data_IF_989421012549
#
_entry.id   IF_989421012549
#
_cell.length_a   1.000
_cell.length_b   1.000
_cell.length_c   1.000
_cell.angle_alpha   90.00
_cell.angle_beta   90.00
_cell.angle_gamma   90.00
#
_symmetry.space_group_name_H-M   'P 1'
#
loop_
_entity.id
_entity.type
_entity.pdbx_description
1 polymer ?
2 non-polymer ?
3 non-polymer ?
4 non-polymer ?
5 non-polymer ?
6 water ?
#
# COMPACT_ATOMS: atom_id res chain seq x y z
N UNK A 7 21.83 -14.86 -20.06
CA UNK A 7 21.55 -13.63 -19.32
C UNK A 7 22.61 -13.29 -18.26
N UNK A 8 22.79 -12.00 -17.98
CA UNK A 8 23.67 -11.60 -16.88
C UNK A 8 22.94 -11.68 -15.55
N UNK A 9 21.67 -11.30 -15.53
CA UNK A 9 20.77 -11.52 -14.40
C UNK A 9 19.65 -12.43 -14.90
N UNK A 10 19.49 -13.57 -14.24
CA UNK A 10 18.53 -14.56 -14.70
C UNK A 10 19.16 -15.92 -14.91
N UNK A 11 18.32 -16.95 -14.95
CA UNK A 11 18.81 -18.30 -15.16
C UNK A 11 19.13 -18.52 -16.64
N UNK A 12 19.97 -19.53 -16.89
CA UNK A 12 20.28 -19.96 -18.24
C UNK A 12 19.20 -20.94 -18.74
N UNK A 13 19.20 -21.18 -20.04
CA UNK A 13 18.27 -22.15 -20.61
C UNK A 13 18.74 -23.57 -20.30
N UNK A 14 17.76 -24.46 -20.11
CA UNK A 14 18.04 -25.82 -19.65
C UNK A 14 17.16 -26.81 -20.40
N UNK A 15 17.54 -28.08 -20.31
CA UNK A 15 16.73 -29.16 -20.86
C UNK A 15 15.31 -29.09 -20.32
N UNK A 16 14.34 -29.34 -21.20
CA UNK A 16 12.95 -29.14 -20.90
C UNK A 16 12.42 -27.76 -21.26
N UNK A 17 13.30 -26.80 -21.52
CA UNK A 17 12.87 -25.46 -21.93
C UNK A 17 12.52 -25.45 -23.42
N UNK A 18 11.47 -24.71 -23.77
CA UNK A 18 11.05 -24.52 -25.15
C UNK A 18 11.28 -23.06 -25.54
N UNK A 19 12.03 -22.85 -26.61
CA UNK A 19 12.20 -21.50 -27.15
C UNK A 19 11.07 -21.21 -28.14
N UNK A 20 10.53 -20.01 -28.05
CA UNK A 20 9.42 -19.59 -28.92
C UNK A 20 9.60 -18.10 -29.15
N UNK A 21 9.97 -17.76 -30.38
CA UNK A 21 10.48 -16.42 -30.62
C UNK A 21 11.68 -16.18 -29.72
N UNK A 22 11.67 -15.04 -29.04
CA UNK A 22 12.74 -14.69 -28.14
C UNK A 22 12.38 -15.00 -26.68
N UNK A 23 11.33 -15.76 -26.45
CA UNK A 23 10.91 -16.13 -25.10
C UNK A 23 11.22 -17.59 -24.84
N UNK A 24 11.21 -17.97 -23.56
CA UNK A 24 11.44 -19.35 -23.16
C UNK A 24 10.31 -19.79 -22.24
N UNK A 25 9.81 -21.01 -22.47
CA UNK A 25 8.74 -21.57 -21.68
C UNK A 25 9.15 -22.90 -21.08
N UNK A 26 8.75 -23.14 -19.83
CA UNK A 26 9.14 -24.33 -19.10
C UNK A 26 7.92 -24.84 -18.33
N UNK A 27 7.56 -26.09 -18.56
CA UNK A 27 6.48 -26.68 -17.77
C UNK A 27 6.96 -27.02 -16.35
N UNK A 28 6.23 -26.55 -15.36
CA UNK A 28 6.56 -26.81 -13.97
C UNK A 28 5.65 -27.87 -13.34
N UNK A 29 4.46 -28.05 -13.90
CA UNK A 29 3.46 -28.99 -13.39
C UNK A 29 2.48 -29.25 -14.54
N UNK A 30 1.60 -30.23 -14.39
CA UNK A 30 0.72 -30.56 -15.53
C UNK A 30 -0.04 -29.38 -16.10
N UNK A 31 -0.45 -28.43 -15.26
CA UNK A 31 -1.22 -27.28 -15.72
C UNK A 31 -0.53 -25.95 -15.44
N UNK A 32 0.79 -25.96 -15.26
CA UNK A 32 1.51 -24.73 -14.92
C UNK A 32 2.81 -24.63 -15.71
N UNK A 33 3.05 -23.46 -16.31
CA UNK A 33 4.27 -23.15 -17.04
C UNK A 33 4.87 -21.84 -16.57
N UNK A 34 6.19 -21.75 -16.66
CA UNK A 34 6.92 -20.50 -16.44
C UNK A 34 7.23 -19.89 -17.80
N UNK A 35 6.92 -18.59 -17.95
CA UNK A 35 7.34 -17.83 -19.13
C UNK A 35 8.52 -16.94 -18.74
N UNK A 36 9.47 -16.83 -19.66
CA UNK A 36 10.69 -16.05 -19.43
C UNK A 36 10.92 -15.16 -20.63
N UNK A 37 11.23 -13.90 -20.37
CA UNK A 37 11.55 -12.90 -21.39
C UNK A 37 12.78 -12.12 -20.96
N UNK A 38 13.45 -11.48 -21.93
CA UNK A 38 14.75 -10.87 -21.71
C UNK A 38 14.78 -9.43 -22.18
N UNK A 39 15.53 -8.59 -21.46
CA UNK A 39 15.72 -7.20 -21.83
C UNK A 39 17.15 -6.84 -21.49
N UNK A 40 17.83 -6.16 -22.41
CA UNK A 40 19.20 -5.75 -22.13
C UNK A 40 19.19 -4.48 -21.28
N UNK A 45 23.93 -6.46 -19.13
CA UNK A 45 23.49 -7.24 -20.28
C UNK A 45 22.06 -7.70 -20.14
N UNK A 46 21.76 -8.85 -20.71
CA UNK A 46 20.40 -9.36 -20.71
C UNK A 46 19.96 -9.67 -19.29
N UNK A 47 18.73 -9.30 -18.96
CA UNK A 47 18.13 -9.66 -17.69
C UNK A 47 16.89 -10.48 -17.99
N UNK A 48 16.81 -11.67 -17.41
CA UNK A 48 15.63 -12.51 -17.55
C UNK A 48 14.57 -12.10 -16.54
N UNK A 49 13.30 -12.20 -16.95
CA UNK A 49 12.17 -12.03 -16.05
C UNK A 49 11.18 -13.16 -16.26
N UNK A 50 10.74 -13.76 -15.15
CA UNK A 50 9.82 -14.89 -15.17
C UNK A 50 8.42 -14.51 -14.69
N UNK A 51 7.41 -15.11 -15.31
CA UNK A 51 6.06 -15.16 -14.80
C UNK A 51 5.45 -16.55 -14.99
N UNK A 52 4.13 -16.68 -14.79
CA UNK A 52 3.47 -17.99 -14.83
C UNK A 52 2.26 -17.99 -15.74
N UNK A 53 1.96 -19.18 -16.27
CA UNK A 53 0.77 -19.47 -17.05
C UNK A 53 0.10 -20.69 -16.41
N UNK A 54 -1.20 -20.60 -16.17
CA UNK A 54 -1.94 -21.66 -15.48
C UNK A 54 -3.14 -22.03 -16.34
N UNK A 55 -3.28 -23.31 -16.62
CA UNK A 55 -4.48 -23.85 -17.26
C UNK A 55 -5.45 -24.30 -16.17
N UNK A 56 -6.66 -23.73 -16.20
CA UNK A 56 -7.70 -24.00 -15.21
C UNK A 56 -8.99 -24.36 -15.93
N UNK A 57 -9.27 -25.64 -16.05
CA UNK A 57 -10.43 -26.07 -16.81
C UNK A 57 -10.29 -25.63 -18.25
N UNK A 58 -11.25 -24.86 -18.71
CA UNK A 58 -11.27 -24.45 -20.11
C UNK A 58 -10.77 -23.04 -20.34
N UNK A 59 -9.94 -22.54 -19.42
CA UNK A 59 -9.40 -21.21 -19.56
C UNK A 59 -7.97 -21.18 -19.05
N UNK A 60 -7.27 -20.11 -19.41
CA UNK A 60 -5.88 -19.87 -19.06
C UNK A 60 -5.81 -18.57 -18.27
N UNK A 61 -4.97 -18.59 -17.24
CA UNK A 61 -4.71 -17.44 -16.37
C UNK A 61 -3.22 -17.12 -16.44
N UNK A 62 -2.87 -15.84 -16.48
CA UNK A 62 -1.49 -15.41 -16.64
C UNK A 62 -1.09 -14.57 -15.42
N UNK A 63 0.13 -14.81 -14.91
CA UNK A 63 0.73 -14.02 -13.85
C UNK A 63 1.94 -13.31 -14.43
N UNK A 64 1.88 -11.98 -14.46
CA UNK A 64 2.90 -11.05 -14.95
C UNK A 64 2.98 -10.98 -16.47
N UNK A 65 3.23 -9.77 -17.00
CA UNK A 65 3.53 -9.61 -18.41
C UNK A 65 5.02 -9.93 -18.61
N UNK A 66 5.44 -9.90 -19.85
CA UNK A 66 6.86 -9.80 -20.19
C UNK A 66 7.29 -8.33 -20.11
N UNK A 67 8.56 -8.07 -20.43
CA UNK A 67 9.08 -6.71 -20.34
C UNK A 67 8.38 -5.74 -21.31
N UNK A 68 7.97 -6.23 -22.49
CA UNK A 68 7.43 -5.39 -23.54
C UNK A 68 6.10 -5.93 -24.09
N UNK A 69 5.39 -5.03 -24.78
CA UNK A 69 4.16 -5.41 -25.47
C UNK A 69 4.40 -6.51 -26.50
N UNK A 70 5.44 -6.36 -27.32
CA UNK A 70 5.72 -7.37 -28.33
C UNK A 70 6.01 -8.73 -27.70
N UNK A 71 6.77 -8.76 -26.60
CA UNK A 71 7.05 -10.02 -25.95
C UNK A 71 5.78 -10.61 -25.37
N UNK A 72 4.93 -9.75 -24.79
CA UNK A 72 3.70 -10.25 -24.17
C UNK A 72 2.76 -10.81 -25.23
N UNK A 73 2.71 -10.18 -26.41
CA UNK A 73 1.93 -10.75 -27.51
C UNK A 73 2.40 -12.16 -27.82
N UNK A 74 3.72 -12.39 -27.74
CA UNK A 74 4.25 -13.73 -28.00
C UNK A 74 3.84 -14.73 -26.93
N UNK A 75 3.66 -14.29 -25.68
CA UNK A 75 3.10 -15.18 -24.66
C UNK A 75 1.71 -15.65 -25.09
N UNK A 76 0.89 -14.71 -25.56
CA UNK A 76 -0.45 -15.07 -26.02
C UNK A 76 -0.39 -16.01 -27.21
N UNK A 77 0.58 -15.80 -28.11
CA UNK A 77 0.72 -16.70 -29.25
C UNK A 77 1.13 -18.10 -28.80
N UNK A 78 2.09 -18.19 -27.89
CA UNK A 78 2.48 -19.49 -27.38
C UNK A 78 1.30 -20.21 -26.73
N UNK A 79 0.51 -19.49 -25.93
CA UNK A 79 -0.67 -20.12 -25.33
C UNK A 79 -1.59 -20.66 -26.41
N UNK A 80 -1.82 -19.90 -27.47
CA UNK A 80 -2.70 -20.37 -28.54
C UNK A 80 -2.19 -21.68 -29.13
N UNK A 81 -0.89 -21.77 -29.36
CA UNK A 81 -0.29 -22.94 -29.97
C UNK A 81 -0.29 -24.14 -29.02
N UNK A 82 0.15 -23.94 -27.79
CA UNK A 82 0.46 -25.07 -26.93
C UNK A 82 -0.69 -25.48 -26.01
N UNK A 83 -1.63 -24.57 -25.75
CA UNK A 83 -2.76 -24.84 -24.86
C UNK A 83 -4.09 -24.71 -25.60
N UNK A 84 -4.25 -23.68 -26.43
CA UNK A 84 -5.41 -23.50 -27.30
C UNK A 84 -6.70 -23.38 -26.48
N UNK A 85 -6.64 -22.57 -25.44
CA UNK A 85 -7.76 -22.17 -24.59
C UNK A 85 -7.71 -20.66 -24.42
N UNK A 86 -8.87 -20.01 -24.26
CA UNK A 86 -8.90 -18.57 -24.09
C UNK A 86 -8.23 -18.13 -22.79
N UNK A 87 -7.58 -16.98 -22.85
CA UNK A 87 -6.99 -16.36 -21.67
C UNK A 87 -8.06 -15.52 -20.99
N UNK A 88 -8.43 -15.91 -19.78
CA UNK A 88 -9.52 -15.26 -19.07
C UNK A 88 -9.09 -14.02 -18.32
N UNK A 89 -7.87 -13.99 -17.80
CA UNK A 89 -7.40 -12.87 -17.01
C UNK A 89 -5.91 -12.97 -16.80
N UNK A 90 -5.33 -11.82 -16.47
CA UNK A 90 -3.95 -11.71 -16.06
C UNK A 90 -3.88 -10.89 -14.77
N UNK A 91 -2.95 -11.26 -13.91
CA UNK A 91 -2.66 -10.49 -12.70
C UNK A 91 -1.18 -10.15 -12.71
N UNK A 92 -0.86 -8.90 -12.40
CA UNK A 92 0.52 -8.42 -12.42
C UNK A 92 0.91 -8.04 -11.00
N UNK A 93 2.18 -8.28 -10.65
CA UNK A 93 2.51 -8.32 -9.22
C UNK A 93 3.19 -7.06 -8.68
N UNK A 94 3.55 -6.08 -9.51
CA UNK A 94 3.81 -4.71 -9.08
C UNK A 94 4.07 -3.86 -10.32
N UNK A 95 4.16 -2.54 -10.12
CA UNK A 95 4.25 -1.58 -11.23
C UNK A 95 5.70 -1.25 -11.61
N UNK A 96 6.41 -2.25 -12.14
CA UNK A 96 7.71 -2.07 -12.75
C UNK A 96 7.69 -2.79 -14.10
N UNK A 97 8.66 -2.46 -14.95
CA UNK A 97 8.62 -2.88 -16.36
C UNK A 97 8.61 -4.41 -16.51
N UNK A 98 9.36 -5.13 -15.67
CA UNK A 98 9.45 -6.57 -15.87
C UNK A 98 8.14 -7.28 -15.61
N UNK A 99 7.25 -6.70 -14.81
CA UNK A 99 5.99 -7.32 -14.44
C UNK A 99 4.79 -6.72 -15.14
N UNK A 100 4.86 -5.45 -15.55
CA UNK A 100 3.74 -4.70 -16.11
C UNK A 100 4.08 -4.05 -17.45
N UNK A 101 5.26 -4.26 -18.00
CA UNK A 101 5.66 -3.60 -19.24
C UNK A 101 4.83 -3.94 -20.47
N UNK A 102 4.13 -5.06 -20.46
CA UNK A 102 3.36 -5.51 -21.62
C UNK A 102 1.86 -5.41 -21.50
N UNK A 103 1.37 -4.54 -20.62
CA UNK A 103 -0.07 -4.42 -20.41
C UNK A 103 -0.82 -4.16 -21.71
N UNK A 104 -0.27 -3.32 -22.60
CA UNK A 104 -1.00 -3.00 -23.82
C UNK A 104 -1.38 -4.24 -24.63
N UNK A 105 -0.49 -5.23 -24.69
CA UNK A 105 -0.81 -6.43 -25.47
C UNK A 105 -2.02 -7.14 -24.92
N UNK A 106 -2.15 -7.18 -23.58
CA UNK A 106 -3.30 -7.82 -22.98
C UNK A 106 -4.58 -7.04 -23.26
N UNK A 107 -4.53 -5.73 -23.10
CA UNK A 107 -5.70 -4.91 -23.36
C UNK A 107 -6.09 -4.90 -24.83
N UNK A 108 -5.10 -4.93 -25.73
CA UNK A 108 -5.40 -5.02 -27.17
C UNK A 108 -6.16 -6.30 -27.50
N UNK A 109 -5.91 -7.37 -26.75
CA UNK A 109 -6.51 -8.67 -26.98
C UNK A 109 -7.80 -8.85 -26.20
N UNK A 110 -8.25 -7.83 -25.47
CA UNK A 110 -9.49 -7.93 -24.74
C UNK A 110 -9.42 -8.73 -23.45
N UNK A 111 -8.23 -8.89 -22.86
CA UNK A 111 -8.04 -9.71 -21.67
C UNK A 111 -8.19 -8.83 -20.43
N UNK A 112 -8.99 -9.29 -19.48
CA UNK A 112 -9.19 -8.58 -18.22
C UNK A 112 -7.93 -8.63 -17.37
N UNK A 113 -7.48 -7.48 -16.89
CA UNK A 113 -6.25 -7.39 -16.14
C UNK A 113 -6.50 -6.88 -14.72
N UNK A 114 -5.68 -7.37 -13.80
CA UNK A 114 -5.81 -7.11 -12.36
C UNK A 114 -4.46 -6.78 -11.74
N UNK A 115 -4.47 -5.86 -10.79
CA UNK A 115 -3.28 -5.50 -10.04
C UNK A 115 -3.72 -4.96 -8.69
N UNK A 116 -2.82 -5.01 -7.72
CA UNK A 116 -3.00 -4.25 -6.50
C UNK A 116 -3.47 -2.83 -6.83
N UNK A 117 -4.51 -2.37 -6.12
CA UNK A 117 -4.94 -0.99 -6.31
C UNK A 117 -3.77 -0.01 -6.26
N UNK A 118 -2.83 -0.19 -5.32
CA UNK A 118 -1.68 0.71 -5.26
C UNK A 118 -0.82 0.63 -6.53
N UNK A 119 -0.68 -0.58 -7.11
CA UNK A 119 0.06 -0.68 -8.36
C UNK A 119 -0.61 0.16 -9.44
N UNK A 120 -1.95 0.13 -9.51
CA UNK A 120 -2.66 0.92 -10.53
C UNK A 120 -2.51 2.41 -10.27
N UNK A 121 -2.52 2.81 -8.99
CA UNK A 121 -2.32 4.21 -8.62
C UNK A 121 -0.91 4.69 -8.95
N UNK A 122 0.10 3.83 -8.78
CA UNK A 122 1.47 4.20 -9.06
C UNK A 122 1.82 4.07 -10.55
N UNK A 123 1.03 3.33 -11.33
CA UNK A 123 1.45 3.02 -12.69
C UNK A 123 1.83 4.24 -13.53
N UNK A 124 1.07 5.35 -13.56
CA UNK A 124 1.51 6.51 -14.37
C UNK A 124 2.87 7.06 -13.98
N UNK A 125 3.16 7.12 -12.67
CA UNK A 125 4.45 7.61 -12.24
C UNK A 125 5.58 6.67 -12.61
N UNK A 126 5.30 5.40 -12.73
CA UNK A 126 6.30 4.41 -13.09
C UNK A 126 6.37 4.16 -14.58
N UNK A 127 5.62 4.91 -15.39
CA UNK A 127 5.62 4.70 -16.83
C UNK A 127 4.93 3.44 -17.31
N UNK A 128 4.01 2.90 -16.52
CA UNK A 128 3.26 1.71 -16.82
C UNK A 128 1.81 2.06 -17.15
N UNK A 129 1.17 1.18 -17.91
CA UNK A 129 -0.27 1.24 -18.13
C UNK A 129 -0.97 0.51 -16.99
N UNK A 130 -1.93 1.16 -16.34
CA UNK A 130 -2.63 0.53 -15.23
C UNK A 130 -3.46 -0.64 -15.72
N UNK A 131 -3.66 -1.61 -14.84
CA UNK A 131 -4.60 -2.69 -15.10
C UNK A 131 -6.04 -2.16 -15.06
N UNK A 132 -6.95 -2.96 -15.59
CA UNK A 132 -8.35 -2.58 -15.66
C UNK A 132 -9.07 -2.70 -14.33
N UNK A 133 -8.58 -3.53 -13.44
CA UNK A 133 -9.25 -3.83 -12.19
C UNK A 133 -8.22 -3.81 -11.08
N UNK A 134 -8.72 -3.54 -9.87
CA UNK A 134 -7.90 -3.36 -8.69
C UNK A 134 -8.23 -4.37 -7.61
N UNK A 135 -7.19 -4.99 -7.06
CA UNK A 135 -7.30 -5.87 -5.91
C UNK A 135 -7.12 -5.08 -4.62
N UNK A 136 -7.89 -5.43 -3.59
CA UNK A 136 -7.65 -4.92 -2.24
C UNK A 136 -7.44 -6.09 -1.29
N UNK A 137 -6.93 -5.77 -0.10
CA UNK A 137 -6.40 -6.78 0.81
C UNK A 137 -6.88 -6.52 2.22
N UNK A 138 -7.09 -7.61 2.95
CA UNK A 138 -7.37 -7.57 4.36
C UNK A 138 -6.09 -7.24 5.16
N UNK A 139 -6.28 -6.92 6.45
CA UNK A 139 -5.15 -6.61 7.32
C UNK A 139 -4.20 -7.78 7.49
N UNK A 140 -4.65 -9.01 7.26
CA UNK A 140 -3.78 -10.16 7.35
C UNK A 140 -3.08 -10.46 6.04
N UNK A 141 -3.27 -9.63 5.01
CA UNK A 141 -2.59 -9.77 3.74
C UNK A 141 -3.36 -10.53 2.66
N UNK A 142 -4.39 -11.29 3.03
CA UNK A 142 -5.12 -12.03 2.00
C UNK A 142 -6.03 -11.12 1.16
N UNK A 143 -6.08 -11.41 -0.14
CA UNK A 143 -6.92 -10.64 -1.03
C UNK A 143 -8.35 -10.69 -0.56
N UNK A 144 -9.05 -9.58 -0.72
CA UNK A 144 -10.48 -9.53 -0.49
C UNK A 144 -11.15 -10.25 -1.66
N UNK A 145 -11.88 -11.34 -1.42
CA UNK A 145 -12.32 -12.19 -2.55
C UNK A 145 -13.21 -11.48 -3.55
N UNK A 146 -14.02 -10.50 -3.11
CA UNK A 146 -14.86 -9.76 -4.05
C UNK A 146 -14.04 -9.04 -5.10
N UNK A 147 -12.77 -8.75 -4.82
CA UNK A 147 -11.92 -8.02 -5.76
C UNK A 147 -11.10 -8.96 -6.63
N UNK A 148 -11.22 -10.27 -6.45
CA UNK A 148 -10.48 -11.25 -7.24
C UNK A 148 -11.47 -12.23 -7.90
N UNK A 149 -12.34 -11.72 -8.76
CA UNK A 149 -13.42 -12.57 -9.31
C UNK A 149 -12.89 -13.69 -10.20
N UNK A 150 -13.33 -14.93 -9.92
CA UNK A 150 -13.03 -16.08 -10.76
C UNK A 150 -11.53 -16.28 -10.95
N UNK A 151 -10.80 -16.09 -9.87
CA UNK A 151 -9.35 -16.30 -9.92
C UNK A 151 -8.98 -17.78 -9.85
N UNK A 152 -9.95 -18.67 -9.63
CA UNK A 152 -9.70 -20.09 -9.69
C UNK A 152 -8.60 -20.46 -8.73
N UNK A 153 -7.54 -21.14 -9.24
CA UNK A 153 -6.47 -21.57 -8.35
C UNK A 153 -5.50 -20.47 -7.92
N UNK A 154 -5.61 -19.24 -8.42
CA UNK A 154 -4.69 -18.18 -8.04
C UNK A 154 -5.11 -17.62 -6.69
N UNK A 155 -4.25 -17.79 -5.69
CA UNK A 155 -4.49 -17.30 -4.32
C UNK A 155 -3.54 -16.16 -4.05
N UNK A 156 -4.07 -14.92 -4.01
CA UNK A 156 -3.24 -13.73 -4.01
C UNK A 156 -3.05 -13.24 -2.58
N UNK A 157 -1.80 -12.90 -2.25
CA UNK A 157 -1.41 -12.49 -0.90
C UNK A 157 -0.52 -11.27 -1.00
N UNK A 158 -0.85 -10.24 -0.23
CA UNK A 158 0.01 -9.06 -0.10
C UNK A 158 0.84 -9.21 1.16
N UNK A 159 2.17 -9.38 1.04
CA UNK A 159 3.00 -9.72 2.20
C UNK A 159 3.46 -8.53 3.02
N UNK A 160 3.28 -7.33 2.49
CA UNK A 160 3.81 -6.13 3.09
C UNK A 160 4.86 -5.54 2.16
N UNK A 161 5.28 -4.31 2.45
CA UNK A 161 6.26 -3.65 1.59
C UNK A 161 7.60 -4.35 1.63
N UNK A 162 8.26 -4.43 0.47
CA UNK A 162 9.56 -5.03 0.41
C UNK A 162 10.35 -4.56 -0.79
N UNK A 163 10.33 -5.35 -1.86
CA UNK A 163 10.93 -4.92 -3.11
C UNK A 163 10.31 -3.59 -3.56
N UNK A 164 9.00 -3.47 -3.39
CA UNK A 164 8.28 -2.21 -3.55
C UNK A 164 7.18 -2.20 -2.51
N UNK A 165 6.50 -1.05 -2.40
CA UNK A 165 5.39 -0.99 -1.46
C UNK A 165 4.17 -1.74 -1.96
N UNK A 166 4.05 -1.96 -3.28
CA UNK A 166 2.85 -2.57 -3.85
C UNK A 166 3.02 -4.05 -4.20
N UNK A 167 4.17 -4.67 -3.95
CA UNK A 167 4.42 -6.04 -4.44
C UNK A 167 3.43 -7.05 -3.86
N UNK A 168 2.88 -7.90 -4.73
CA UNK A 168 1.99 -8.97 -4.29
C UNK A 168 2.59 -10.30 -4.73
N UNK A 169 2.06 -11.37 -4.14
CA UNK A 169 2.51 -12.72 -4.36
C UNK A 169 1.31 -13.62 -4.66
N UNK A 170 1.59 -14.78 -5.26
CA UNK A 170 0.50 -15.62 -5.74
C UNK A 170 0.83 -17.09 -5.50
N UNK A 171 -0.05 -17.81 -4.82
CA UNK A 171 0.04 -19.25 -4.72
C UNK A 171 -0.83 -19.91 -5.76
N UNK A 172 -0.41 -21.08 -6.24
CA UNK A 172 -1.22 -21.86 -7.19
C UNK A 172 -1.86 -23.01 -6.43
N UNK A 173 -3.17 -22.88 -6.14
CA UNK A 173 -3.88 -23.93 -5.43
C UNK A 173 -3.87 -25.23 -6.22
N UNK A 174 -3.78 -26.34 -5.48
CA UNK A 174 -3.73 -27.66 -6.08
C UNK A 174 -2.35 -28.06 -6.56
N UNK A 175 -1.33 -27.25 -6.26
CA UNK A 175 0.04 -27.53 -6.62
C UNK A 175 0.93 -27.16 -5.46
N UNK A 176 2.22 -27.48 -5.58
CA UNK A 176 3.17 -27.09 -4.56
C UNK A 176 3.92 -25.80 -4.92
N UNK A 177 3.34 -24.96 -5.79
CA UNK A 177 4.01 -23.78 -6.35
C UNK A 177 3.48 -22.50 -5.72
N UNK A 178 4.41 -21.59 -5.38
CA UNK A 178 4.05 -20.23 -4.99
C UNK A 178 5.02 -19.29 -5.69
N UNK A 179 4.52 -18.13 -6.10
CA UNK A 179 5.26 -17.14 -6.86
C UNK A 179 5.56 -15.94 -5.98
N UNK A 180 6.84 -15.67 -5.78
CA UNK A 180 7.26 -14.52 -4.99
C UNK A 180 7.61 -13.29 -5.79
N UNK A 181 7.61 -13.38 -7.11
CA UNK A 181 7.91 -12.20 -7.90
C UNK A 181 9.30 -11.69 -7.60
N UNK A 182 9.43 -10.36 -7.56
CA UNK A 182 10.74 -9.75 -7.31
C UNK A 182 11.05 -9.65 -5.83
N UNK A 183 10.10 -9.99 -4.96
CA UNK A 183 10.38 -9.96 -3.53
C UNK A 183 11.42 -10.99 -3.12
N UNK A 184 11.30 -12.20 -3.64
CA UNK A 184 12.12 -13.34 -3.22
C UNK A 184 13.25 -13.52 -4.23
N UNK A 185 14.46 -13.70 -3.71
CA UNK A 185 15.65 -14.03 -4.48
C UNK A 185 16.07 -15.46 -4.17
N UNK A 186 16.88 -16.06 -5.05
CA UNK A 186 17.16 -17.48 -4.82
C UNK A 186 18.22 -17.64 -3.73
N UNK A 187 18.39 -18.88 -3.28
CA UNK A 187 19.24 -19.13 -2.13
C UNK A 187 20.72 -18.96 -2.44
N UNK A 188 21.10 -18.83 -3.71
CA UNK A 188 22.48 -18.55 -4.08
C UNK A 188 22.72 -17.06 -4.35
N UNK A 189 21.70 -16.21 -4.16
CA UNK A 189 21.84 -14.80 -4.47
C UNK A 189 22.80 -14.12 -3.51
N UNK A 190 23.61 -13.21 -4.04
CA UNK A 190 24.52 -12.43 -3.22
C UNK A 190 23.97 -11.06 -2.85
N UNK A 191 22.82 -10.65 -3.40
CA UNK A 191 22.18 -9.39 -3.02
C UNK A 191 20.69 -9.51 -3.28
N UNK A 192 19.95 -8.48 -2.85
CA UNK A 192 18.52 -8.38 -3.05
C UNK A 192 18.15 -7.66 -4.35
N UNK A 193 19.08 -7.52 -5.29
CA UNK A 193 18.71 -7.01 -6.59
C UNK A 193 18.48 -5.52 -6.57
N UNK A 194 17.48 -5.06 -7.32
CA UNK A 194 17.25 -3.63 -7.49
C UNK A 194 16.41 -3.13 -6.33
N UNK A 195 17.03 -2.40 -5.41
CA UNK A 195 16.37 -1.89 -4.22
C UNK A 195 15.97 -0.42 -4.36
N UNK A 196 15.92 0.09 -5.59
CA UNK A 196 15.69 1.51 -5.78
C UNK A 196 14.38 2.02 -5.23
N UNK A 197 13.35 1.18 -5.21
CA UNK A 197 12.03 1.52 -4.71
C UNK A 197 11.66 0.72 -3.46
N UNK A 198 12.63 0.10 -2.80
CA UNK A 198 12.37 -0.87 -1.77
C UNK A 198 12.14 -0.23 -0.40
N UNK A 199 11.39 -0.95 0.44
CA UNK A 199 11.17 -0.61 1.86
C UNK A 199 12.12 -1.48 2.66
N UNK A 200 13.28 -0.94 3.00
CA UNK A 200 14.28 -1.76 3.68
C UNK A 200 13.92 -2.03 5.13
N UNK A 201 13.04 -1.23 5.73
CA UNK A 201 12.62 -1.48 7.11
C UNK A 201 11.76 -2.73 7.23
N UNK A 202 10.86 -2.96 6.27
CA UNK A 202 9.86 -4.01 6.38
C UNK A 202 10.13 -5.21 5.47
N UNK A 203 11.17 -5.14 4.64
CA UNK A 203 11.44 -6.20 3.66
C UNK A 203 11.51 -7.58 4.31
N UNK A 204 12.30 -7.71 5.37
CA UNK A 204 12.51 -9.04 5.97
C UNK A 204 11.21 -9.63 6.48
N UNK A 205 10.40 -8.81 7.16
CA UNK A 205 9.11 -9.31 7.65
C UNK A 205 8.19 -9.70 6.51
N UNK A 206 8.22 -8.95 5.41
CA UNK A 206 7.36 -9.27 4.27
C UNK A 206 7.77 -10.59 3.63
N UNK A 207 9.06 -10.84 3.50
CA UNK A 207 9.53 -12.12 2.98
C UNK A 207 9.07 -13.28 3.88
N UNK A 208 9.21 -13.13 5.22
CA UNK A 208 8.75 -14.19 6.12
C UNK A 208 7.24 -14.36 6.06
N UNK A 209 6.50 -13.26 5.89
CA UNK A 209 5.04 -13.35 5.75
C UNK A 209 4.63 -14.14 4.52
N UNK A 210 5.35 -13.96 3.40
CA UNK A 210 5.09 -14.77 2.22
C UNK A 210 5.24 -16.25 2.54
N UNK A 211 6.32 -16.62 3.24
CA UNK A 211 6.54 -18.01 3.62
C UNK A 211 5.41 -18.55 4.46
N UNK A 212 4.91 -17.76 5.41
CA UNK A 212 3.88 -18.24 6.32
C UNK A 212 2.51 -18.31 5.64
N UNK A 213 2.31 -17.53 4.58
CA UNK A 213 1.02 -17.53 3.87
C UNK A 213 0.87 -18.78 3.03
N UNK A 214 1.99 -19.32 2.54
CA UNK A 214 1.99 -20.51 1.70
C UNK A 214 2.90 -21.55 2.34
N UNK A 215 2.50 -22.08 3.48
CA UNK A 215 3.45 -22.86 4.30
C UNK A 215 3.81 -24.20 3.70
N UNK A 216 3.02 -24.70 2.76
CA UNK A 216 3.25 -26.02 2.17
C UNK A 216 3.83 -25.94 0.75
N UNK A 217 4.04 -24.74 0.22
CA UNK A 217 4.65 -24.61 -1.10
C UNK A 217 6.11 -25.07 -1.03
N UNK A 218 6.51 -25.93 -1.96
CA UNK A 218 7.87 -26.44 -2.00
C UNK A 218 8.63 -25.97 -3.23
N UNK A 219 7.95 -25.41 -4.21
CA UNK A 219 8.58 -24.87 -5.40
C UNK A 219 8.30 -23.38 -5.40
N UNK A 220 9.31 -22.57 -5.16
CA UNK A 220 9.20 -21.14 -5.11
C UNK A 220 9.69 -20.57 -6.43
N UNK A 221 8.79 -19.95 -7.16
CA UNK A 221 9.08 -19.32 -8.44
C UNK A 221 9.34 -17.85 -8.19
N UNK A 222 10.32 -17.30 -8.90
CA UNK A 222 10.80 -15.94 -8.67
C UNK A 222 10.98 -15.24 -9.99
N UNK A 223 11.14 -13.91 -9.94
CA UNK A 223 11.26 -13.15 -11.17
C UNK A 223 12.59 -13.37 -11.90
N UNK A 224 13.72 -13.49 -11.18
CA UNK A 224 15.00 -13.41 -11.88
C UNK A 224 15.92 -14.59 -11.58
N UNK A 225 15.37 -15.72 -11.14
CA UNK A 225 16.13 -16.95 -10.94
C UNK A 225 15.23 -18.11 -11.32
N UNK A 226 15.85 -19.26 -11.53
CA UNK A 226 15.11 -20.49 -11.71
C UNK A 226 14.38 -20.85 -10.42
N UNK A 227 13.34 -21.67 -10.50
CA UNK A 227 12.62 -22.05 -9.27
C UNK A 227 13.54 -22.72 -8.25
N UNK A 228 13.26 -22.43 -6.98
CA UNK A 228 14.10 -22.88 -5.89
C UNK A 228 13.21 -23.50 -4.80
N UNK A 229 13.86 -24.04 -3.78
CA UNK A 229 13.16 -24.55 -2.62
C UNK A 229 12.79 -23.42 -1.67
N UNK A 230 12.17 -23.78 -0.54
CA UNK A 230 11.80 -22.80 0.45
C UNK A 230 13.00 -22.06 1.06
N UNK A 231 14.21 -22.61 0.96
CA UNK A 231 15.37 -21.88 1.44
C UNK A 231 15.52 -20.51 0.79
N UNK A 232 15.00 -20.31 -0.43
CA UNK A 232 15.03 -18.99 -1.03
C UNK A 232 14.34 -17.95 -0.15
N UNK A 233 13.26 -18.35 0.49
CA UNK A 233 12.49 -17.41 1.31
C UNK A 233 13.31 -17.01 2.53
N UNK A 234 13.84 -18.00 3.23
CA UNK A 234 14.60 -17.75 4.43
C UNK A 234 15.88 -17.00 4.13
N UNK A 235 16.57 -17.39 3.07
CA UNK A 235 17.80 -16.71 2.71
C UNK A 235 17.52 -15.25 2.36
N UNK A 236 16.43 -15.00 1.64
CA UNK A 236 16.06 -13.62 1.31
C UNK A 236 15.79 -12.82 2.59
N UNK A 237 15.02 -13.40 3.51
CA UNK A 237 14.69 -12.72 4.75
C UNK A 237 15.94 -12.40 5.56
N UNK A 238 16.90 -13.33 5.60
CA UNK A 238 18.13 -13.11 6.37
C UNK A 238 19.03 -12.06 5.70
N UNK A 239 19.04 -11.97 4.37
CA UNK A 239 19.74 -10.86 3.74
C UNK A 239 19.05 -9.55 4.07
N UNK A 240 17.72 -9.55 4.04
CA UNK A 240 16.97 -8.33 4.32
C UNK A 240 17.13 -7.89 5.78
N UNK A 241 17.37 -8.82 6.70
CA UNK A 241 17.68 -8.48 8.09
C UNK A 241 18.87 -7.52 8.18
N UNK A 242 19.83 -7.65 7.28
CA UNK A 242 21.04 -6.83 7.33
C UNK A 242 20.83 -5.44 6.77
N UNK A 243 19.67 -5.16 6.17
CA UNK A 243 19.32 -3.83 5.69
C UNK A 243 18.85 -2.90 6.80
N UNK A 244 18.53 -3.44 7.96
CA UNK A 244 17.94 -2.66 9.04
C UNK A 244 19.00 -2.21 10.04
N UNK B 14 -2.94 30.31 22.45
CA UNK B 14 -3.63 31.48 21.89
C UNK B 14 -4.94 31.76 22.63
N UNK B 15 -5.43 32.98 22.48
CA UNK B 15 -6.73 33.33 23.03
C UNK B 15 -7.81 32.46 22.40
N UNK B 16 -8.66 31.88 23.23
CA UNK B 16 -9.72 31.01 22.79
C UNK B 16 -9.39 29.53 22.85
N UNK B 17 -8.11 29.17 22.88
CA UNK B 17 -7.75 27.77 23.01
C UNK B 17 -8.13 27.29 24.40
N UNK B 18 -8.51 26.02 24.48
CA UNK B 18 -8.89 25.40 25.75
C UNK B 18 -7.90 24.29 26.09
N UNK B 19 -7.68 24.10 27.39
CA UNK B 19 -6.78 23.06 27.88
C UNK B 19 -7.55 22.07 28.74
N UNK B 20 -7.26 20.78 28.56
CA UNK B 20 -7.79 19.72 29.40
C UNK B 20 -6.62 18.79 29.66
N UNK B 21 -6.12 18.78 30.90
CA UNK B 21 -4.96 17.95 31.17
C UNK B 21 -3.77 18.46 30.37
N UNK B 22 -3.17 17.56 29.59
CA UNK B 22 -2.03 17.91 28.74
C UNK B 22 -2.45 18.23 27.31
N UNK B 23 -3.74 18.28 27.02
CA UNK B 23 -4.27 18.51 25.68
C UNK B 23 -4.71 19.95 25.49
N UNK B 24 -4.54 20.45 24.28
CA UNK B 24 -5.01 21.75 23.87
C UNK B 24 -6.00 21.59 22.72
N UNK B 25 -7.07 22.39 22.74
CA UNK B 25 -8.13 22.30 21.76
C UNK B 25 -8.38 23.67 21.16
N UNK B 26 -8.53 23.73 19.84
CA UNK B 26 -8.79 24.98 19.13
C UNK B 26 -9.96 24.76 18.19
N UNK B 27 -10.97 25.61 18.28
CA UNK B 27 -12.12 25.48 17.40
C UNK B 27 -11.76 26.08 16.04
N UNK B 28 -11.91 25.29 14.98
CA UNK B 28 -11.58 25.73 13.64
C UNK B 28 -12.80 26.12 12.83
N UNK B 29 -13.96 25.56 13.18
CA UNK B 29 -15.22 25.80 12.50
C UNK B 29 -16.32 25.47 13.49
N UNK B 30 -17.57 25.81 13.18
CA UNK B 30 -18.64 25.55 14.15
C UNK B 30 -18.70 24.11 14.65
N UNK B 31 -18.33 23.13 13.82
CA UNK B 31 -18.41 21.73 14.20
C UNK B 31 -17.08 21.00 14.12
N UNK B 32 -15.96 21.73 14.12
CA UNK B 32 -14.65 21.12 13.98
C UNK B 32 -13.66 21.77 14.95
N UNK B 33 -12.93 20.93 15.68
CA UNK B 33 -11.87 21.34 16.58
C UNK B 33 -10.60 20.58 16.27
N UNK B 34 -9.46 21.24 16.46
CA UNK B 34 -8.16 20.60 16.44
C UNK B 34 -7.77 20.19 17.86
N UNK B 35 -7.33 18.94 18.04
CA UNK B 35 -6.70 18.52 19.28
C UNK B 35 -5.19 18.46 19.10
N UNK B 36 -4.48 18.94 20.13
CA UNK B 36 -3.02 18.99 20.11
C UNK B 36 -2.47 18.35 21.38
N UNK B 37 -1.57 17.40 21.21
CA UNK B 37 -0.88 16.72 22.30
C UNK B 37 0.62 16.78 22.04
N UNK B 38 1.40 16.58 23.12
CA UNK B 38 2.83 16.80 23.08
C UNK B 38 3.57 15.58 23.61
N UNK B 39 4.71 15.27 22.98
CA UNK B 39 5.63 14.24 23.46
C UNK B 39 7.03 14.81 23.44
N UNK B 40 7.76 14.61 24.52
CA UNK B 40 9.13 15.10 24.63
C UNK B 40 10.08 14.05 24.05
N UNK B 41 10.70 14.38 22.93
CA UNK B 41 11.61 13.48 22.24
C UNK B 41 13.06 13.91 22.42
N UNK B 45 12.95 18.69 22.07
CA UNK B 45 11.98 19.20 23.02
C UNK B 45 10.63 18.52 22.81
N UNK B 46 9.60 19.13 23.38
CA UNK B 46 8.24 18.62 23.21
C UNK B 46 7.76 18.84 21.78
N UNK B 47 7.31 17.76 21.15
CA UNK B 47 6.83 17.79 19.77
C UNK B 47 5.32 17.74 19.80
N UNK B 48 4.68 18.72 19.16
CA UNK B 48 3.23 18.73 19.06
C UNK B 48 2.74 17.80 17.94
N UNK B 49 1.62 17.15 18.18
CA UNK B 49 0.87 16.43 17.14
C UNK B 49 -0.59 16.82 17.18
N UNK B 50 -1.17 17.07 16.00
CA UNK B 50 -2.55 17.51 15.84
C UNK B 50 -3.43 16.43 15.24
N UNK B 51 -4.68 16.36 15.69
CA UNK B 51 -5.76 15.64 15.03
C UNK B 51 -7.03 16.46 15.04
N UNK B 52 -8.17 15.85 14.70
CA UNK B 52 -9.42 16.58 14.56
C UNK B 52 -10.54 15.91 15.35
N UNK B 53 -11.52 16.73 15.72
CA UNK B 53 -12.77 16.33 16.34
C UNK B 53 -13.88 16.98 15.53
N UNK B 54 -14.87 16.19 15.10
CA UNK B 54 -15.94 16.66 14.25
C UNK B 54 -17.29 16.29 14.86
N UNK B 55 -18.15 17.30 15.01
CA UNK B 55 -19.52 17.11 15.46
C UNK B 55 -20.39 16.92 14.22
N UNK B 56 -21.09 15.79 14.15
CA UNK B 56 -21.94 15.44 13.02
C UNK B 56 -23.33 15.13 13.55
N UNK B 57 -24.17 16.14 13.62
CA UNK B 57 -25.49 15.95 14.19
C UNK B 57 -25.37 15.57 15.66
N UNK B 58 -25.88 14.40 16.01
CA UNK B 58 -25.87 13.97 17.40
C UNK B 58 -24.75 13.04 17.78
N UNK B 59 -23.64 13.07 17.03
CA UNK B 59 -22.51 12.23 17.33
C UNK B 59 -21.22 12.97 17.01
N UNK B 60 -20.12 12.43 17.52
CA UNK B 60 -18.79 13.00 17.29
C UNK B 60 -17.92 11.96 16.61
N UNK B 61 -17.05 12.46 15.72
CA UNK B 61 -16.09 11.67 14.95
C UNK B 61 -14.69 12.21 15.24
N UNK B 62 -13.73 11.32 15.44
CA UNK B 62 -12.36 11.71 15.79
C UNK B 62 -11.41 11.26 14.69
N UNK B 63 -10.46 12.14 14.34
CA UNK B 63 -9.39 11.81 13.43
C UNK B 63 -8.06 11.88 14.16
N UNK B 64 -7.40 10.73 14.27
CA UNK B 64 -6.12 10.51 14.93
C UNK B 64 -6.22 10.46 16.45
N UNK B 65 -5.41 9.58 17.05
CA UNK B 65 -5.27 9.62 18.50
C UNK B 65 -4.24 10.67 18.89
N UNK B 66 -4.05 10.82 20.18
CA UNK B 66 -2.89 11.50 20.72
C UNK B 66 -1.71 10.53 20.75
N UNK B 67 -0.57 11.01 21.26
CA UNK B 67 0.62 10.18 21.30
C UNK B 67 0.46 8.97 22.23
N UNK B 68 -0.32 9.10 23.29
CA UNK B 68 -0.39 8.08 24.32
C UNK B 68 -1.85 7.80 24.68
N UNK B 69 -2.05 6.64 25.32
CA UNK B 69 -3.39 6.29 25.81
C UNK B 69 -3.92 7.33 26.80
N UNK B 70 -3.08 7.76 27.74
CA UNK B 70 -3.54 8.74 28.73
C UNK B 70 -3.99 10.02 28.05
N UNK B 71 -3.21 10.49 27.08
CA UNK B 71 -3.59 11.71 26.37
C UNK B 71 -4.85 11.52 25.57
N UNK B 72 -5.03 10.34 24.98
CA UNK B 72 -6.24 10.09 24.21
C UNK B 72 -7.48 10.04 25.08
N UNK B 73 -7.36 9.48 26.29
CA UNK B 73 -8.46 9.55 27.25
C UNK B 73 -8.81 11.00 27.58
N UNK B 74 -7.82 11.88 27.65
CA UNK B 74 -8.12 13.28 27.91
C UNK B 74 -8.92 13.91 26.77
N UNK B 75 -8.63 13.57 25.51
CA UNK B 75 -9.47 14.01 24.39
C UNK B 75 -10.92 13.60 24.63
N UNK B 76 -11.13 12.34 24.95
CA UNK B 76 -12.47 11.81 25.09
C UNK B 76 -13.22 12.49 26.23
N UNK B 77 -12.53 12.78 27.32
CA UNK B 77 -13.21 13.42 28.44
C UNK B 77 -13.46 14.91 28.17
N UNK B 78 -12.58 15.59 27.42
CA UNK B 78 -12.91 16.95 26.98
C UNK B 78 -14.16 16.94 26.09
N UNK B 79 -14.26 15.97 25.18
CA UNK B 79 -15.44 15.89 24.33
C UNK B 79 -16.68 15.76 25.19
N UNK B 80 -16.64 14.89 26.20
CA UNK B 80 -17.81 14.69 27.04
C UNK B 80 -18.18 15.97 27.77
N UNK B 81 -17.20 16.73 28.22
CA UNK B 81 -17.45 17.93 29.00
C UNK B 81 -17.92 19.09 28.13
N UNK B 82 -17.32 19.28 26.96
CA UNK B 82 -17.58 20.46 26.15
C UNK B 82 -18.64 20.25 25.06
N UNK B 83 -18.71 19.06 24.48
CA UNK B 83 -19.66 18.77 23.40
C UNK B 83 -20.81 17.92 23.90
N UNK B 84 -20.52 16.91 24.72
CA UNK B 84 -21.55 16.12 25.38
C UNK B 84 -22.38 15.34 24.36
N UNK B 85 -21.70 14.73 23.40
CA UNK B 85 -22.30 13.81 22.45
C UNK B 85 -21.44 12.56 22.36
N UNK B 86 -22.03 11.41 22.03
CA UNK B 86 -21.23 10.19 21.95
C UNK B 86 -20.27 10.20 20.77
N UNK B 87 -19.10 9.63 20.98
CA UNK B 87 -18.12 9.46 19.91
C UNK B 87 -18.44 8.15 19.21
N UNK B 88 -18.83 8.24 17.94
CA UNK B 88 -19.24 7.07 17.18
C UNK B 88 -18.03 6.29 16.65
N UNK B 89 -17.05 7.00 16.11
CA UNK B 89 -15.97 6.31 15.44
C UNK B 89 -14.75 7.22 15.37
N UNK B 90 -13.61 6.57 15.15
CA UNK B 90 -12.35 7.27 14.95
C UNK B 90 -11.66 6.68 13.73
N UNK B 91 -10.96 7.54 13.00
CA UNK B 91 -10.14 7.09 11.87
C UNK B 91 -8.73 7.62 12.07
N UNK B 92 -7.75 6.72 12.03
CA UNK B 92 -6.35 7.02 12.28
C UNK B 92 -5.60 6.93 10.96
N UNK B 93 -4.62 7.82 10.78
CA UNK B 93 -4.14 8.10 9.43
C UNK B 93 -2.83 7.43 9.05
N UNK B 94 -2.12 6.80 9.98
CA UNK B 94 -1.06 5.82 9.66
C UNK B 94 -0.52 5.22 10.96
N UNK B 95 0.27 4.15 10.83
CA UNK B 95 0.75 3.37 11.96
C UNK B 95 2.06 3.89 12.55
N UNK B 96 2.02 5.11 13.07
CA UNK B 96 3.07 5.69 13.90
C UNK B 96 2.45 6.25 15.19
N UNK B 97 3.30 6.48 16.19
CA UNK B 97 2.82 6.79 17.53
C UNK B 97 2.02 8.09 17.61
N UNK B 98 2.36 9.10 16.80
CA UNK B 98 1.62 10.36 16.94
C UNK B 98 0.18 10.23 16.44
N UNK B 99 -0.13 9.22 15.65
CA UNK B 99 -1.45 9.05 15.09
C UNK B 99 -2.21 7.85 15.65
N UNK B 100 -1.50 6.81 16.12
CA UNK B 100 -2.13 5.58 16.58
C UNK B 100 -1.67 5.19 17.99
N UNK B 101 -0.93 6.05 18.66
CA UNK B 101 -0.42 5.73 19.99
C UNK B 101 -1.48 5.48 21.04
N UNK B 102 -2.68 6.02 20.84
CA UNK B 102 -3.75 5.89 21.83
C UNK B 102 -4.90 4.97 21.49
N UNK B 103 -4.65 3.97 20.63
CA UNK B 103 -5.72 3.08 20.17
C UNK B 103 -6.39 2.37 21.34
N UNK B 104 -5.62 1.90 22.33
CA UNK B 104 -6.21 1.17 23.44
C UNK B 104 -7.25 2.02 24.17
N UNK B 105 -6.99 3.34 24.30
CA UNK B 105 -7.94 4.21 24.98
C UNK B 105 -9.25 4.35 24.20
N UNK B 106 -9.16 4.42 22.88
CA UNK B 106 -10.38 4.45 22.08
C UNK B 106 -11.19 3.18 22.27
N UNK B 107 -10.51 2.03 22.24
CA UNK B 107 -11.23 0.76 22.34
C UNK B 107 -11.84 0.60 23.73
N UNK B 108 -11.13 1.04 24.78
CA UNK B 108 -11.67 0.96 26.13
C UNK B 108 -12.91 1.82 26.27
N UNK B 109 -13.00 2.91 25.52
CA UNK B 109 -14.17 3.78 25.54
C UNK B 109 -15.28 3.32 24.62
N UNK B 110 -15.11 2.19 23.92
CA UNK B 110 -16.19 1.68 23.10
C UNK B 110 -16.35 2.35 21.75
N UNK B 111 -15.30 2.97 21.25
CA UNK B 111 -15.34 3.69 19.98
C UNK B 111 -14.90 2.74 18.87
N UNK B 112 -15.66 2.71 17.77
CA UNK B 112 -15.28 1.91 16.62
C UNK B 112 -14.14 2.58 15.88
N UNK B 113 -13.08 1.82 15.58
CA UNK B 113 -11.88 2.39 15.01
C UNK B 113 -11.59 1.83 13.61
N UNK B 114 -11.09 2.71 12.75
CA UNK B 114 -10.84 2.45 11.33
C UNK B 114 -9.45 2.94 10.96
N UNK B 115 -8.75 2.16 10.16
CA UNK B 115 -7.45 2.55 9.62
C UNK B 115 -7.28 1.89 8.26
N UNK B 116 -6.38 2.43 7.45
CA UNK B 116 -5.97 1.75 6.21
C UNK B 116 -5.62 0.30 6.54
N UNK B 117 -6.09 -0.64 5.70
CA UNK B 117 -5.69 -2.04 5.89
C UNK B 117 -4.18 -2.19 6.04
N UNK B 118 -3.42 -1.44 5.24
CA UNK B 118 -1.96 -1.53 5.34
C UNK B 118 -1.47 -1.04 6.71
N UNK B 119 -2.11 0.01 7.26
CA UNK B 119 -1.75 0.43 8.61
C UNK B 119 -1.97 -0.68 9.62
N UNK B 120 -3.11 -1.39 9.51
CA UNK B 120 -3.37 -2.49 10.42
C UNK B 120 -2.37 -3.64 10.23
N UNK B 121 -1.96 -3.89 8.98
CA UNK B 121 -0.98 -4.93 8.71
C UNK B 121 0.37 -4.56 9.31
N UNK B 122 0.76 -3.29 9.21
CA UNK B 122 2.05 -2.83 9.70
C UNK B 122 2.06 -2.59 11.21
N UNK B 123 0.89 -2.46 11.83
CA UNK B 123 0.84 -2.02 13.22
C UNK B 123 1.72 -2.85 14.13
N UNK B 124 1.73 -4.18 14.05
CA UNK B 124 2.61 -4.93 14.99
C UNK B 124 4.08 -4.59 14.83
N UNK B 125 4.55 -4.45 13.59
CA UNK B 125 5.96 -4.08 13.40
C UNK B 125 6.26 -2.68 13.91
N UNK B 126 5.28 -1.78 13.86
CA UNK B 126 5.44 -0.41 14.31
C UNK B 126 5.14 -0.22 15.80
N UNK B 127 4.82 -1.29 16.52
CA UNK B 127 4.50 -1.18 17.93
C UNK B 127 3.15 -0.56 18.23
N UNK B 128 2.24 -0.58 17.29
CA UNK B 128 0.92 0.00 17.43
C UNK B 128 -0.13 -1.08 17.57
N UNK B 129 -1.22 -0.73 18.22
CA UNK B 129 -2.40 -1.60 18.25
C UNK B 129 -3.23 -1.33 17.01
N UNK B 130 -3.63 -2.39 16.32
CA UNK B 130 -4.40 -2.23 15.10
C UNK B 130 -5.82 -1.73 15.41
N UNK B 131 -6.39 -1.04 14.43
CA UNK B 131 -7.79 -0.67 14.49
C UNK B 131 -8.68 -1.89 14.31
N UNK B 132 -9.94 -1.72 14.71
CA UNK B 132 -10.92 -2.80 14.65
C UNK B 132 -11.36 -3.11 13.23
N UNK B 133 -11.22 -2.14 12.33
CA UNK B 133 -11.72 -2.24 10.97
C UNK B 133 -10.70 -1.69 10.00
N UNK B 134 -10.71 -2.24 8.79
CA UNK B 134 -9.76 -1.88 7.74
C UNK B 134 -10.47 -1.16 6.60
N UNK B 135 -9.91 0.00 6.23
CA UNK B 135 -10.31 0.73 5.04
C UNK B 135 -9.49 0.26 3.84
N UNK B 136 -10.14 0.14 2.69
CA UNK B 136 -9.45 -0.15 1.44
C UNK B 136 -9.80 0.95 0.44
N UNK B 137 -9.00 1.04 -0.61
CA UNK B 137 -9.04 2.20 -1.51
C UNK B 137 -9.01 1.76 -2.96
N UNK B 138 -9.71 2.51 -3.78
CA UNK B 138 -9.69 2.32 -5.22
C UNK B 138 -8.37 2.83 -5.83
N UNK B 139 -8.16 2.47 -7.11
CA UNK B 139 -6.98 2.93 -7.82
C UNK B 139 -6.91 4.45 -7.89
N UNK B 140 -8.04 5.15 -7.82
CA UNK B 140 -8.02 6.61 -7.83
C UNK B 140 -7.82 7.22 -6.44
N UNK B 141 -7.65 6.42 -5.43
CA UNK B 141 -7.32 6.91 -4.11
C UNK B 141 -8.51 7.00 -3.15
N UNK B 142 -9.73 7.01 -3.65
CA UNK B 142 -10.89 7.16 -2.78
C UNK B 142 -11.23 5.87 -2.06
N UNK B 143 -11.63 6.00 -0.78
CA UNK B 143 -12.00 4.84 0.02
C UNK B 143 -13.13 4.07 -0.66
N UNK B 144 -13.06 2.74 -0.57
CA UNK B 144 -14.14 1.88 -1.02
C UNK B 144 -15.29 2.02 -0.03
N UNK B 145 -16.47 2.50 -0.44
CA UNK B 145 -17.42 2.98 0.58
C UNK B 145 -17.93 1.91 1.53
N UNK B 146 -17.95 0.65 1.12
CA UNK B 146 -18.43 -0.40 2.01
C UNK B 146 -17.50 -0.59 3.20
N UNK B 147 -16.24 -0.19 3.09
CA UNK B 147 -15.32 -0.30 4.21
C UNK B 147 -15.39 0.90 5.15
N UNK B 148 -16.13 1.93 4.79
CA UNK B 148 -16.25 3.16 5.59
C UNK B 148 -17.71 3.49 5.82
N UNK B 149 -18.43 2.61 6.51
CA UNK B 149 -19.87 2.80 6.69
C UNK B 149 -20.19 3.95 7.64
N UNK B 150 -21.17 4.76 7.23
CA UNK B 150 -21.73 5.84 8.05
C UNK B 150 -20.65 6.78 8.55
N UNK B 151 -19.77 7.18 7.64
CA UNK B 151 -18.72 8.14 7.95
C UNK B 151 -19.21 9.58 7.89
N UNK B 152 -20.47 9.81 7.53
CA UNK B 152 -21.03 11.14 7.53
C UNK B 152 -20.21 12.07 6.67
N UNK B 153 -19.76 13.21 7.23
CA UNK B 153 -19.01 14.18 6.41
C UNK B 153 -17.56 13.82 6.17
N UNK B 154 -17.02 12.73 6.72
CA UNK B 154 -15.61 12.42 6.55
C UNK B 154 -15.41 11.78 5.18
N UNK B 155 -14.54 12.38 4.36
CA UNK B 155 -14.21 11.85 3.04
C UNK B 155 -12.76 11.40 3.05
N UNK B 156 -12.52 10.10 3.00
CA UNK B 156 -11.19 9.55 3.21
C UNK B 156 -10.52 9.23 1.87
N UNK B 157 -9.29 9.70 1.72
CA UNK B 157 -8.52 9.63 0.48
C UNK B 157 -7.12 9.14 0.78
N UNK B 158 -6.68 8.15 0.01
CA UNK B 158 -5.31 7.64 0.06
C UNK B 158 -4.54 8.26 -1.09
N UNK B 159 -3.58 9.15 -0.83
CA UNK B 159 -2.92 9.92 -1.90
C UNK B 159 -1.75 9.21 -2.54
N UNK B 160 -1.36 8.06 -2.00
CA UNK B 160 -0.17 7.38 -2.40
C UNK B 160 0.91 7.49 -1.33
N UNK B 161 2.01 6.76 -1.54
CA UNK B 161 3.07 6.73 -0.52
C UNK B 161 3.79 8.07 -0.42
N UNK B 162 4.15 8.44 0.79
CA UNK B 162 4.86 9.68 1.00
C UNK B 162 5.59 9.67 2.31
N UNK B 163 4.97 10.26 3.34
CA UNK B 163 5.55 10.19 4.68
C UNK B 163 5.68 8.72 5.12
N UNK B 164 4.68 7.91 4.82
CA UNK B 164 4.76 6.45 4.91
C UNK B 164 4.01 5.86 3.71
N UNK B 165 4.12 4.53 3.55
CA UNK B 165 3.37 3.91 2.47
C UNK B 165 1.87 3.84 2.77
N UNK B 166 1.47 3.93 4.04
CA UNK B 166 0.07 3.75 4.42
C UNK B 166 -0.65 5.06 4.74
N UNK B 167 0.00 6.23 4.65
CA UNK B 167 -0.62 7.47 5.09
C UNK B 167 -1.91 7.80 4.31
N UNK B 168 -2.95 8.17 5.05
CA UNK B 168 -4.22 8.57 4.46
C UNK B 168 -4.59 9.98 4.92
N UNK B 169 -5.58 10.56 4.24
CA UNK B 169 -5.97 11.96 4.44
C UNK B 169 -7.48 12.02 4.48
N UNK B 170 -8.01 13.10 5.06
CA UNK B 170 -9.46 13.19 5.33
C UNK B 170 -9.94 14.62 5.04
N UNK B 171 -11.02 14.73 4.28
CA UNK B 171 -11.69 16.00 4.06
C UNK B 171 -12.99 16.00 4.84
N UNK B 172 -13.42 17.18 5.26
CA UNK B 172 -14.65 17.33 6.02
C UNK B 172 -15.68 18.04 5.13
N UNK B 173 -16.67 17.28 4.67
CA UNK B 173 -17.71 17.85 3.83
C UNK B 173 -18.51 18.90 4.61
N UNK B 174 -18.90 19.98 3.93
CA UNK B 174 -19.60 21.07 4.57
C UNK B 174 -18.70 22.09 5.23
N UNK B 175 -17.38 21.95 5.08
CA UNK B 175 -16.40 22.86 5.63
C UNK B 175 -15.32 23.10 4.58
N UNK B 176 -14.41 24.01 4.90
CA UNK B 176 -13.29 24.34 4.06
C UNK B 176 -12.04 23.57 4.41
N UNK B 177 -12.17 22.50 5.21
CA UNK B 177 -11.05 21.88 5.93
C UNK B 177 -10.72 20.54 5.31
N UNK B 178 -9.42 20.31 5.10
CA UNK B 178 -8.91 18.99 4.79
C UNK B 178 -7.68 18.74 5.66
N UNK B 179 -7.52 17.49 6.07
CA UNK B 179 -6.47 17.05 6.98
C UNK B 179 -5.44 16.22 6.24
N UNK B 180 -4.19 16.71 6.23
CA UNK B 180 -3.08 16.05 5.57
C UNK B 180 -2.20 15.20 6.46
N UNK B 181 -2.45 15.20 7.76
CA UNK B 181 -1.66 14.37 8.65
C UNK B 181 -0.19 14.72 8.57
N UNK B 182 0.65 13.68 8.62
CA UNK B 182 2.09 13.90 8.57
C UNK B 182 2.62 14.06 7.13
N UNK B 183 1.78 13.84 6.12
CA UNK B 183 2.23 14.02 4.73
C UNK B 183 2.54 15.48 4.44
N UNK B 184 1.71 16.38 4.91
CA UNK B 184 1.80 17.80 4.57
C UNK B 184 2.52 18.54 5.67
N UNK B 185 3.45 19.42 5.29
CA UNK B 185 4.19 20.28 6.18
C UNK B 185 3.81 21.74 5.92
N UNK B 186 4.20 22.60 6.84
CA UNK B 186 3.72 23.98 6.73
C UNK B 186 4.49 24.72 5.64
N UNK B 187 3.90 25.82 5.18
CA UNK B 187 4.44 26.48 4.00
C UNK B 187 5.74 27.22 4.25
N UNK B 188 6.21 27.34 5.49
CA UNK B 188 7.50 27.93 5.80
C UNK B 188 8.52 26.86 6.20
N UNK B 189 8.16 25.58 6.11
CA UNK B 189 9.03 24.50 6.56
C UNK B 189 10.32 24.49 5.77
N UNK B 190 11.40 24.12 6.45
CA UNK B 190 12.68 23.90 5.80
C UNK B 190 12.94 22.43 5.51
N UNK B 191 12.10 21.53 6.02
CA UNK B 191 12.30 20.11 5.78
C UNK B 191 10.96 19.39 5.79
N UNK B 192 11.02 18.12 5.39
CA UNK B 192 9.87 17.23 5.39
C UNK B 192 9.79 16.39 6.67
N UNK B 193 10.45 16.82 7.72
CA UNK B 193 10.25 16.14 8.99
C UNK B 193 10.96 14.80 9.02
N UNK B 194 10.32 13.81 9.62
CA UNK B 194 10.97 12.53 9.85
C UNK B 194 10.68 11.57 8.71
N UNK B 195 11.68 11.33 7.88
CA UNK B 195 11.54 10.55 6.65
C UNK B 195 11.98 9.10 6.82
N UNK B 196 12.08 8.61 8.07
CA UNK B 196 12.61 7.28 8.30
C UNK B 196 11.83 6.17 7.64
N UNK B 197 10.53 6.35 7.43
CA UNK B 197 9.67 5.36 6.78
C UNK B 197 9.13 5.87 5.44
N UNK B 198 9.73 6.92 4.88
CA UNK B 198 9.14 7.64 3.76
C UNK B 198 9.48 7.02 2.42
N UNK B 199 8.61 7.28 1.44
CA UNK B 199 8.82 6.95 0.03
C UNK B 199 9.23 8.23 -0.67
N UNK B 200 10.53 8.40 -0.88
CA UNK B 200 11.05 9.65 -1.43
C UNK B 200 10.79 9.76 -2.92
N UNK B 201 10.52 8.65 -3.60
CA UNK B 201 10.26 8.69 -5.03
C UNK B 201 8.88 9.27 -5.31
N UNK B 202 7.89 8.89 -4.52
CA UNK B 202 6.50 9.19 -4.82
C UNK B 202 5.93 10.31 -3.95
N UNK B 203 6.68 10.82 -2.99
CA UNK B 203 6.16 11.80 -2.04
C UNK B 203 5.55 13.01 -2.73
N UNK B 204 6.29 13.61 -3.67
CA UNK B 204 5.78 14.83 -4.30
C UNK B 204 4.44 14.59 -5.00
N UNK B 205 4.33 13.49 -5.73
CA UNK B 205 3.08 13.19 -6.43
C UNK B 205 1.95 12.94 -5.44
N UNK B 206 2.26 12.30 -4.31
CA UNK B 206 1.24 12.06 -3.31
C UNK B 206 0.76 13.36 -2.67
N UNK B 207 1.68 14.29 -2.39
CA UNK B 207 1.25 15.60 -1.88
C UNK B 207 0.33 16.30 -2.89
N UNK B 208 0.69 16.27 -4.16
CA UNK B 208 -0.16 16.93 -5.16
C UNK B 208 -1.49 16.20 -5.32
N UNK B 209 -1.51 14.88 -5.14
CA UNK B 209 -2.77 14.16 -5.23
C UNK B 209 -3.73 14.54 -4.12
N UNK B 210 -3.21 14.73 -2.91
CA UNK B 210 -4.03 15.23 -1.80
C UNK B 210 -4.68 16.55 -2.18
N UNK B 211 -3.91 17.48 -2.74
CA UNK B 211 -4.46 18.77 -3.14
C UNK B 211 -5.57 18.64 -4.17
N UNK B 212 -5.40 17.73 -5.13
CA UNK B 212 -6.38 17.55 -6.19
C UNK B 212 -7.63 16.83 -5.68
N UNK B 213 -7.49 16.02 -4.63
CA UNK B 213 -8.60 15.30 -4.06
C UNK B 213 -9.57 16.26 -3.36
N UNK B 214 -9.03 17.32 -2.77
CA UNK B 214 -9.81 18.29 -2.01
C UNK B 214 -9.55 19.68 -2.57
N UNK B 215 -9.99 19.92 -3.81
CA UNK B 215 -9.59 21.14 -4.52
C UNK B 215 -10.18 22.41 -3.93
N UNK B 216 -11.26 22.32 -3.17
CA UNK B 216 -11.89 23.52 -2.62
C UNK B 216 -11.48 23.77 -1.16
N UNK B 217 -10.72 22.87 -0.55
CA UNK B 217 -10.28 23.06 0.83
C UNK B 217 -9.35 24.27 0.89
N UNK B 218 -9.66 25.21 1.78
CA UNK B 218 -8.84 26.40 1.95
C UNK B 218 -8.10 26.39 3.27
N UNK B 219 -8.48 25.52 4.22
CA UNK B 219 -7.77 25.39 5.49
C UNK B 219 -7.19 23.97 5.52
N UNK B 220 -5.87 23.87 5.51
CA UNK B 220 -5.17 22.61 5.52
C UNK B 220 -4.61 22.39 6.91
N UNK B 221 -5.10 21.33 7.56
CA UNK B 221 -4.68 20.92 8.90
C UNK B 221 -3.63 19.84 8.73
N UNK B 222 -2.61 19.87 9.58
CA UNK B 222 -1.51 18.90 9.46
C UNK B 222 -1.01 18.56 10.87
N UNK B 223 -0.19 17.52 10.93
CA UNK B 223 0.17 16.94 12.22
C UNK B 223 1.03 17.85 13.09
N UNK B 224 1.98 18.60 12.53
CA UNK B 224 3.03 19.19 13.37
C UNK B 224 3.16 20.69 13.23
N UNK B 225 2.19 21.34 12.61
CA UNK B 225 2.13 22.79 12.53
C UNK B 225 0.69 23.24 12.64
N UNK B 226 0.51 24.54 12.90
CA UNK B 226 -0.84 25.10 12.93
C UNK B 226 -1.49 25.08 11.54
N UNK B 227 -2.81 25.17 11.48
CA UNK B 227 -3.48 25.13 10.16
C UNK B 227 -2.95 26.22 9.24
N UNK B 228 -2.85 25.88 7.95
CA UNK B 228 -2.26 26.75 6.95
C UNK B 228 -3.22 26.82 5.76
N UNK B 229 -2.85 27.64 4.78
CA UNK B 229 -3.54 27.69 3.51
C UNK B 229 -3.08 26.56 2.59
N UNK B 230 -3.62 26.54 1.37
CA UNK B 230 -3.18 25.57 0.36
C UNK B 230 -1.70 25.73 0.01
N UNK B 231 -1.07 26.83 0.40
CA UNK B 231 0.36 26.98 0.21
C UNK B 231 1.14 25.83 0.84
N UNK B 232 0.60 25.22 1.91
CA UNK B 232 1.30 24.12 2.55
C UNK B 232 1.45 22.94 1.60
N UNK B 233 0.44 22.70 0.76
CA UNK B 233 0.46 21.58 -0.18
C UNK B 233 1.52 21.78 -1.23
N UNK B 234 1.54 22.96 -1.86
CA UNK B 234 2.48 23.19 -2.94
C UNK B 234 3.89 23.34 -2.42
N UNK B 235 4.06 23.90 -1.22
CA UNK B 235 5.39 23.95 -0.64
C UNK B 235 5.90 22.56 -0.31
N UNK B 236 5.04 21.72 0.28
CA UNK B 236 5.45 20.34 0.56
C UNK B 236 5.88 19.64 -0.71
N UNK B 237 5.11 19.81 -1.78
CA UNK B 237 5.44 19.11 -3.02
C UNK B 237 6.76 19.61 -3.59
N UNK B 238 7.02 20.92 -3.49
CA UNK B 238 8.28 21.49 -3.97
C UNK B 238 9.47 20.92 -3.21
N UNK B 239 9.36 20.81 -1.88
CA UNK B 239 10.42 20.20 -1.09
C UNK B 239 10.60 18.75 -1.49
N UNK B 240 9.49 18.03 -1.66
CA UNK B 240 9.59 16.61 -1.97
C UNK B 240 10.17 16.37 -3.37
N UNK B 241 9.99 17.30 -4.30
CA UNK B 241 10.58 17.16 -5.63
C UNK B 241 12.10 17.00 -5.54
N UNK B 242 12.70 17.61 -4.52
CA UNK B 242 14.15 17.61 -4.35
C UNK B 242 14.69 16.32 -3.77
N UNK B 243 13.83 15.38 -3.40
CA UNK B 243 14.26 14.10 -2.84
C UNK B 243 14.48 13.03 -3.91
N UNK B 244 14.02 13.25 -5.14
CA UNK B 244 14.02 12.18 -6.13
C UNK B 244 15.36 12.04 -6.84
#
# INVERSE_FOLDING_TARGET
GSGEIRPTIGQQMETGDQRFGDLVFRQLAPNVWQHTSYLDMPGFGAVASNGLIVRDGGRVLVVDTAWTDDQTAQILNWIKQEINLPVALAVVTHAHQDKMGGMDALHAAGIATYANALSNQLAPQEGMVAAQHSLTFAANGWVEPATAPNFGPLKVFYPGPGHTSDNITVGIDGTDIAFGGCLIKDSKAKSLGNLGDADTEHYAASARAFGAAFPKASMIVMSHSAPDSRAAITHTARMADKLR
GSGEIRPTIGQQMETGDQRFGDLVFRQLAPNVWQHTSYLDMPGFGAVASNGLIVRDGGRVLVVDTAWTDDQTAQILNWIKQEINLPVALAVVTHAHQDKMGGMDALHAAGIATYANALSNQLAPQEGMVAAQHSLTFAANGWVEPATAPNFGPLKVFYPGPGHTSDNITVGIDGTDIAFGGCLIKDSKAKSLGNLGDADTEHYAASARAFGAAFPKASMIVMSHSAPDSRAAITHTARMADKLR
#
